data_IF_425843647329
#
_entry.id   IF_425843647329
#
_cell.length_a   1.000
_cell.length_b   1.000
_cell.length_c   1.000
_cell.angle_alpha   90.00
_cell.angle_beta   90.00
_cell.angle_gamma   90.00
#
_symmetry.space_group_name_H-M   'P 1'
#
loop_
_entity.id
_entity.type
_entity.pdbx_description
1 polymer ?
#
# COMPACT_ATOMS: atom_id res chain seq x y z
N UNK A 1 -14.06 -22.39 0.03
CA UNK A 1 -14.04 -22.11 1.42
C UNK A 1 -12.71 -21.31 1.70
N UNK A 2 -12.83 -20.21 2.27
CA UNK A 2 -11.88 -19.55 2.80
C UNK A 2 -10.94 -20.39 3.77
N UNK A 3 -9.84 -20.14 3.90
CA UNK A 3 -8.94 -20.52 4.48
C UNK A 3 -8.53 -19.59 6.09
N UNK A 4 -8.45 -20.12 6.79
CA UNK A 4 -8.43 -19.40 8.43
C UNK A 4 -6.54 -19.08 7.86
N UNK A 5 -6.30 -18.51 6.99
CA UNK A 5 -4.67 -17.80 6.68
C UNK A 5 -4.33 -16.36 7.40
N UNK A 6 -3.20 -16.22 7.63
CA UNK A 6 -2.82 -14.90 7.89
C UNK A 6 -3.44 -13.88 7.17
N UNK A 7 -4.13 -12.67 7.34
CA UNK A 7 -4.92 -12.12 6.25
C UNK A 7 -3.86 -10.92 5.81
N UNK A 8 -2.71 -10.66 6.83
CA UNK A 8 -1.89 -9.60 6.44
C UNK A 8 -0.92 -9.54 6.22
N UNK A 9 0.23 -9.47 5.44
CA UNK A 9 1.56 -9.58 5.47
C UNK A 9 2.26 -8.03 5.16
N UNK A 10 3.61 -7.67 5.58
CA UNK A 10 3.92 -6.48 5.84
C UNK A 10 5.34 -7.06 4.94
N UNK A 11 5.21 -6.40 3.82
CA UNK A 11 6.86 -6.56 2.99
C UNK A 11 7.17 -4.93 3.19
N UNK A 12 8.71 -5.30 3.82
CA UNK A 12 9.86 -4.13 3.74
C UNK A 12 11.11 -4.69 3.10
N UNK A 13 11.88 -3.75 3.19
CA UNK A 13 13.20 -3.91 2.41
C UNK A 13 13.89 -2.45 2.10
N UNK A 14 15.33 -2.75 2.37
CA UNK A 14 16.51 -1.39 2.48
C UNK A 14 16.25 -1.12 1.12
N UNK A 15 16.13 -1.94 -0.20
CA UNK A 15 16.56 -1.63 -1.30
C UNK A 15 15.27 -0.48 -1.86
N UNK A 16 14.93 -0.07 -3.21
CA UNK A 16 14.41 0.39 -3.62
C UNK A 16 12.97 0.00 -3.37
N UNK A 17 12.23 1.66 -3.70
CA UNK A 17 10.84 1.53 -3.81
C UNK A 17 10.22 0.40 -5.08
N UNK A 18 11.24 0.78 -6.03
CA UNK A 18 10.73 -0.29 -7.51
C UNK A 18 10.62 -1.84 -6.61
N UNK A 19 11.48 -2.47 -6.42
CA UNK A 19 11.65 -3.79 -5.99
C UNK A 19 10.94 -4.44 -5.00
N UNK A 20 10.23 -3.39 -4.13
CA UNK A 20 9.25 -4.01 -2.79
C UNK A 20 8.29 -3.61 -3.74
N UNK A 21 7.88 -2.72 -4.53
CA UNK A 21 6.80 -2.42 -5.37
C UNK A 21 6.19 -3.60 -6.11
N UNK A 22 7.75 -4.27 -6.97
CA UNK A 22 7.68 -5.20 -7.56
C UNK A 22 7.07 -6.86 -7.33
N UNK A 23 7.86 -6.98 -6.20
CA UNK A 23 7.58 -7.94 -5.84
C UNK A 23 5.60 -8.11 -4.58
N UNK A 24 5.39 -6.98 -3.84
CA UNK A 24 3.28 -6.77 -3.72
C UNK A 24 3.05 -7.16 -4.95
N UNK A 25 3.38 -6.83 -5.79
CA UNK A 25 2.24 -7.22 -7.31
C UNK A 25 2.34 -7.90 -7.85
N UNK A 26 4.29 -8.73 -7.90
CA UNK A 26 3.87 -10.32 -7.58
C UNK A 26 3.21 -11.32 -6.89
N UNK A 27 3.06 -11.38 -5.84
CA UNK A 27 2.26 -12.11 -4.31
C UNK A 27 0.85 -11.26 -4.79
N UNK A 28 0.32 -10.46 -5.34
CA UNK A 28 -0.78 -10.29 -5.35
C UNK A 28 -1.36 -10.86 -6.93
N UNK A 29 -0.64 -10.85 -7.68
CA UNK A 29 -0.63 -11.95 -8.46
C UNK A 29 -0.62 -13.55 -8.28
N UNK A 30 -0.06 -13.63 -7.42
CA UNK A 30 -0.02 -15.31 -6.98
C UNK A 30 -1.41 -15.58 -6.21
N UNK A 31 -1.43 -14.95 -5.36
CA UNK A 31 -2.59 -14.85 -4.54
C UNK A 31 -4.02 -14.75 -5.29
N UNK A 32 -4.06 -14.14 -6.30
CA UNK A 32 -5.73 -14.29 -6.79
C UNK A 32 -5.24 -15.42 -7.83
N UNK A 33 -3.92 -16.16 -8.18
CA UNK A 33 -4.23 -17.11 -9.29
C UNK A 33 -5.01 -18.23 -8.19
N UNK A 34 -4.72 -18.47 -6.67
CA UNK A 34 -5.03 -19.19 -5.91
C UNK A 34 -6.46 -19.00 -5.00
N UNK A 35 -7.20 -18.21 -6.03
CA UNK A 35 -8.82 -18.38 -5.71
C UNK A 35 -8.91 -17.09 -4.45
N UNK A 36 -8.01 -16.34 -4.15
CA UNK A 36 -7.73 -15.33 -2.97
C UNK A 36 -7.86 -13.92 -3.48
N UNK A 37 -9.06 -13.18 -2.25
CA UNK A 37 -8.94 -11.89 -2.92
C UNK A 37 -8.28 -11.32 -2.42
N UNK A 38 -7.44 -10.43 -2.62
CA UNK A 38 -6.13 -9.94 -2.03
C UNK A 38 -5.89 -8.68 -2.58
N UNK A 39 -5.41 -7.27 -2.08
CA UNK A 39 -5.24 -6.28 -2.11
C UNK A 39 -3.78 -5.94 -1.58
N UNK A 40 -3.46 -4.65 -1.78
CA UNK A 40 -1.89 -3.88 -1.43
C UNK A 40 -2.75 -2.79 -0.55
N UNK A 41 -1.55 -2.46 0.06
CA UNK A 41 -1.94 -1.27 0.89
C UNK A 41 -0.13 -0.26 0.93
N UNK A 42 -0.42 0.57 0.86
CA UNK A 42 0.87 1.27 1.53
C UNK A 42 0.88 2.95 1.69
N UNK A 43 0.62 2.98 2.86
CA UNK A 43 0.04 3.46 4.16
C UNK A 43 0.36 4.63 3.80
N UNK A 44 2.02 4.83 3.79
CA UNK A 44 2.39 6.67 3.47
C UNK A 44 3.40 6.15 2.25
N UNK A 45 3.01 7.08 1.09
CA UNK A 45 3.11 7.24 -0.20
C UNK A 45 4.48 9.04 -0.69
N UNK A 46 5.10 8.75 -1.18
CA UNK A 46 5.63 9.69 -1.45
C UNK A 46 6.65 9.97 -2.85
N UNK A 47 5.76 11.56 -3.72
CA UNK A 47 6.31 11.44 -5.25
C UNK A 47 5.11 11.20 -6.02
N UNK A 48 5.03 12.30 -6.34
CA UNK A 48 3.28 12.20 -7.47
C UNK A 48 4.05 12.65 -8.86
N UNK A 49 3.17 12.01 -10.08
CA UNK A 49 3.04 12.35 -11.22
C UNK A 49 2.69 13.76 -12.07
N UNK A 50 2.70 14.08 -13.13
CA UNK A 50 1.74 15.04 -13.45
C UNK A 50 0.30 15.32 -13.33
N UNK A 51 -0.22 13.70 -12.98
CA UNK A 51 -1.84 13.59 -12.78
C UNK A 51 -2.19 13.85 -10.83
N UNK A 52 -0.58 13.66 -10.19
CA UNK A 52 -1.10 13.57 -9.03
C UNK A 52 -1.50 12.39 -8.47
N UNK A 53 -0.85 11.76 -9.17
CA UNK A 53 -0.71 9.83 -8.49
C UNK A 53 0.70 9.31 -8.50
N UNK A 54 0.65 8.76 -7.53
CA UNK A 54 2.17 7.74 -7.04
C UNK A 54 1.99 6.28 -7.91
N UNK A 55 3.36 6.60 -8.41
CA UNK A 55 3.29 4.81 -9.42
C UNK A 55 3.25 3.46 -8.60
N UNK A 56 3.58 3.54 -7.21
CA UNK A 56 3.45 2.57 -6.80
C UNK A 56 2.25 2.04 -5.97
N UNK A 57 1.24 3.16 -5.74
CA UNK A 57 0.03 3.15 -5.24
C UNK A 57 -0.44 2.60 -6.96
N UNK A 58 -0.40 3.34 -7.49
CA UNK A 58 -1.20 2.68 -9.09
C UNK A 58 -1.20 1.03 -9.31
N UNK A 59 0.29 0.86 -9.29
CA UNK A 59 0.93 -0.42 -9.37
C UNK A 59 -0.10 -1.51 -8.45
N UNK A 60 -0.39 -1.38 -7.32
CA UNK A 60 -0.86 -1.75 -6.41
C UNK A 60 -2.71 -2.20 -6.83
N UNK A 61 -2.90 -1.38 -7.23
CA UNK A 61 -4.01 -1.20 -7.61
C UNK A 61 -4.31 -1.68 -8.37
N UNK A 62 -3.73 -1.93 -9.58
CA UNK A 62 -3.99 -2.59 -10.99
C UNK A 62 -3.74 -3.82 -10.56
N UNK A 63 -2.76 -4.66 -9.52
CA UNK A 63 -2.46 -5.99 -9.19
C UNK A 63 -3.47 -6.41 -8.29
N UNK A 64 -4.60 -5.72 -7.75
CA UNK A 64 -5.46 -6.29 -6.54
C UNK A 64 -6.53 -7.15 -7.56
N UNK A 65 -6.87 -8.06 -6.79
CA UNK A 65 -8.54 -8.73 -7.09
C UNK A 65 -9.27 -8.41 -6.69
N UNK A 66 -9.09 -6.99 -5.78
CA UNK A 66 -10.45 -6.43 -5.07
C UNK A 66 -10.29 -5.05 -5.48
N UNK A 67 -11.46 -4.58 -6.12
CA UNK A 67 -11.60 -2.52 -6.01
C UNK A 67 -11.65 -1.87 -4.52
N UNK A 68 -11.01 -1.19 -4.23
CA UNK A 68 -10.49 -0.72 -2.74
C UNK A 68 -10.88 0.39 -3.56
N UNK A 69 -11.01 1.54 -2.77
CA UNK A 69 -10.60 3.18 -2.87
C UNK A 69 -9.43 3.67 -2.84
N UNK A 70 -8.76 4.07 -3.86
CA UNK A 70 -7.54 4.56 -3.27
C UNK A 70 -7.17 5.16 -1.57
N UNK A 71 -8.01 5.71 -1.12
CA UNK A 71 -7.53 6.48 -0.14
C UNK A 71 -7.72 5.16 1.45
N UNK A 72 -7.79 4.18 1.03
CA UNK A 72 -7.73 3.21 1.64
C UNK A 72 -6.38 2.13 1.51
N UNK A 73 -6.45 2.54 0.17
CA UNK A 73 -4.73 1.59 -0.09
C UNK A 73 -3.75 2.63 0.15
N UNK A 74 -3.88 3.93 0.04
CA UNK A 74 -2.61 5.25 0.44
C UNK A 74 -3.44 6.20 1.23
N UNK A 75 -3.62 5.69 2.89
CA UNK A 75 -4.05 7.41 3.50
C UNK A 75 -3.32 8.24 3.54
N UNK A 76 -1.83 8.47 3.33
CA UNK A 76 -1.13 9.43 3.42
C UNK A 76 -0.17 9.47 1.97
N UNK A 77 -0.26 10.12 1.00
CA UNK A 77 0.08 10.60 -0.06
C UNK A 77 1.00 12.55 0.01
N UNK A 78 2.27 12.19 -0.02
CA UNK A 78 3.09 13.75 -0.68
C UNK A 78 3.80 13.83 -1.56
N UNK A 79 3.21 14.83 -2.21
CA UNK A 79 3.92 15.23 -3.68
C UNK A 79 4.96 15.03 -3.80
N UNK A 80 5.69 15.19 -2.72
CA UNK A 80 7.60 15.57 -3.00
C UNK A 80 7.91 14.26 -3.09
N UNK A 81 9.20 14.01 -4.05
CA UNK A 81 9.57 12.52 -3.56
C UNK A 81 11.46 12.67 -2.58
N UNK A 82 10.54 12.92 -1.48
CA UNK A 82 11.66 13.11 -0.40
C UNK A 82 11.40 12.25 0.86
N UNK A 83 11.44 12.21 1.82
CA UNK A 83 11.30 11.44 2.95
C UNK A 83 10.15 11.64 3.49
N UNK A 84 9.36 10.82 3.78
CA UNK A 84 8.07 11.11 4.10
C UNK A 84 7.40 11.68 5.69
N UNK A 85 8.47 12.14 6.05
CA UNK A 85 8.97 12.80 7.81
C UNK A 85 9.00 14.20 7.35
N UNK A 86 9.97 14.62 6.48
CA UNK A 86 9.94 15.94 5.79
C UNK A 86 9.30 16.44 5.48
N UNK A 87 8.60 15.71 4.19
CA UNK A 87 7.48 16.05 3.55
C UNK A 87 6.43 16.24 4.15
N UNK A 88 6.07 15.50 5.24
CA UNK A 88 4.81 15.52 6.21
C UNK A 88 4.96 17.15 6.96
N UNK A 89 6.34 17.22 7.55
CA UNK A 89 7.17 18.45 7.92
C UNK A 89 6.42 19.34 7.42
N UNK A 90 6.82 19.46 5.80
CA UNK A 90 6.88 20.75 5.04
C UNK A 90 5.71 21.20 4.45
N UNK A 91 4.71 20.08 4.87
CA UNK A 91 3.36 20.67 4.39
C UNK A 91 2.36 20.82 5.86
N UNK A 92 3.12 20.85 6.77
CA UNK A 92 2.63 20.93 8.23
C UNK A 92 1.47 19.43 8.88
N UNK A 93 1.87 18.36 8.26
CA UNK A 93 0.51 17.22 8.10
C UNK A 93 1.38 16.10 8.86
N UNK A 94 0.73 16.12 9.97
CA UNK A 94 1.15 14.73 11.21
C UNK A 94 0.47 13.07 10.43
N UNK A 95 1.97 12.59 10.57
CA UNK A 95 1.46 11.12 9.66
C UNK A 95 1.22 10.24 11.52
N UNK A 96 -0.56 9.80 11.37
CA UNK A 96 -0.85 9.16 12.37
C UNK A 96 -1.22 7.95 12.40
N UNK A 97 -1.23 7.01 13.14
CA UNK A 97 -1.37 5.70 12.80
C UNK A 97 -2.80 5.46 13.11
N UNK A 98 -3.72 6.14 14.03
CA UNK A 98 -4.87 6.27 13.51
C UNK A 98 -5.88 6.35 12.39
N UNK A 99 -5.53 6.98 11.31
CA UNK A 99 -5.99 6.41 9.94
C UNK A 99 -5.87 5.65 9.54
N UNK A 100 -4.15 5.25 9.70
CA UNK A 100 -3.70 3.60 8.89
C UNK A 100 -4.52 2.53 9.41
N UNK A 101 -4.49 2.51 10.47
CA UNK A 101 -5.22 1.30 11.04
C UNK A 101 -6.86 1.47 10.59
N UNK A 102 -7.87 2.63 10.35
CA UNK A 102 -8.65 2.57 10.27
C UNK A 102 -9.17 2.36 8.67
N UNK A 103 -8.13 2.68 7.86
CA UNK A 103 -8.05 1.64 6.36
C UNK A 103 -7.41 0.30 6.22
N UNK A 104 -6.90 -0.05 7.17
CA UNK A 104 -6.08 -1.50 6.77
C UNK A 104 -7.49 -2.26 7.30
N UNK A 105 -7.87 -1.77 8.53
CA UNK A 105 -9.61 -3.09 9.31
C UNK A 105 -10.65 -2.97 7.70
N UNK A 106 -10.19 -1.70 6.93
CA UNK A 106 -11.22 -1.73 6.01
C UNK A 106 -11.20 -2.43 5.03
N UNK A 107 -9.98 -2.08 4.59
CA UNK A 107 -9.20 -3.38 3.42
C UNK A 107 -9.50 -5.04 4.28
N UNK A 108 -9.09 -5.56 5.34
CA UNK A 108 -9.43 -6.59 5.74
C UNK A 108 -10.87 -6.62 5.95
N UNK A 109 -11.59 -5.93 6.05
CA UNK A 109 -13.09 -6.55 5.63
C UNK A 109 -13.90 -6.77 4.01
N UNK A 110 -12.69 -6.51 3.33
CA UNK A 110 -13.04 -6.57 2.01
C UNK A 110 -12.04 -7.49 1.35
N UNK A 111 -11.31 -8.23 1.92
CA UNK A 111 -10.23 -8.63 1.30
C UNK A 111 -9.72 -10.17 2.08
N UNK A 112 -9.24 -11.62 1.28
CA UNK A 112 -8.91 -12.25 2.09
C UNK A 112 -7.44 -12.03 2.50
N UNK A 113 -6.31 -11.11 1.60
CA UNK A 113 -5.24 -11.00 2.27
C UNK A 113 -4.68 -9.38 1.41
N UNK A 114 -4.34 -8.90 3.21
CA UNK A 114 -3.69 -7.50 2.71
C UNK A 114 -2.22 -7.79 2.88
N UNK A 115 -1.40 -7.07 1.31
CA UNK A 115 -0.21 -7.16 1.73
C UNK A 115 0.13 -5.60 2.16
N UNK A 116 0.68 -4.91 2.99
CA UNK A 116 1.11 -3.88 3.44
C UNK A 116 2.56 -3.96 3.26
N UNK A 117 2.88 -2.40 2.01
CA UNK A 117 4.01 -2.27 1.53
C UNK A 117 4.94 -1.31 2.51
N UNK A 118 5.47 -0.96 3.34
CA UNK A 118 6.11 0.02 3.61
C UNK A 118 7.35 0.84 2.67
N UNK A 119 7.54 2.38 3.30
CA UNK A 119 8.13 3.31 2.39
C UNK A 119 9.49 3.22 2.60
N UNK A 120 10.39 3.29 1.64
CA UNK A 120 11.75 3.59 1.66
C UNK A 120 12.61 2.94 2.22
N UNK A 121 13.70 3.28 3.57
CA UNK A 121 14.44 2.12 3.62
C UNK A 121 14.31 2.45 5.15
N UNK A 122 13.64 2.38 5.52
CA UNK A 122 12.87 2.66 7.05
C UNK A 122 13.45 1.41 8.04
#
# INVERSE_FOLDING_TARGET
MKTAFPAAWFVTGTDTEVGKTFSCCALLHVLRNQGLQAVGMKPVAAGVDAQGRNEDVEALMASASVAAPRALVNPYLFAAAIAPHIAAAEQGVRIELAPILSAFHALRAQADVVLVEGVGGF
#
